data_IF_381072301932
#
_entry.id   IF_381072301932
#
_cell.length_a   1.000
_cell.length_b   1.000
_cell.length_c   1.000
_cell.angle_alpha   90.00
_cell.angle_beta   90.00
_cell.angle_gamma   90.00
#
_symmetry.space_group_name_H-M   'P 1'
#
loop_
_entity.id
_entity.type
_entity.pdbx_description
1 polymer ?
#
# COMPACT_ATOMS: atom_id res chain seq x y z
N UNK A 1 6.85 1.53 42.73
CA UNK A 1 7.71 1.92 42.28
C UNK A 1 8.22 0.90 41.41
N UNK A 2 7.48 -0.51 40.89
CA UNK A 2 7.32 -1.62 39.84
C UNK A 2 6.23 -0.82 38.89
N UNK A 3 5.01 -0.05 39.22
CA UNK A 3 4.09 0.35 38.54
C UNK A 3 4.35 1.16 37.58
N UNK A 4 5.18 2.49 38.09
CA UNK A 4 5.66 3.59 37.67
C UNK A 4 6.88 3.58 36.32
N UNK A 5 7.47 2.38 37.05
CA UNK A 5 8.89 2.30 35.75
C UNK A 5 7.86 1.58 34.76
N UNK A 6 6.96 0.59 35.26
CA UNK A 6 6.48 0.29 33.94
C UNK A 6 5.38 1.26 32.85
N UNK A 7 5.06 1.73 33.26
CA UNK A 7 3.85 2.96 32.67
C UNK A 7 5.02 3.91 31.83
N UNK A 8 6.07 4.46 32.37
CA UNK A 8 7.06 5.31 32.08
C UNK A 8 7.76 4.61 30.83
N UNK A 9 7.80 3.21 30.51
CA UNK A 9 8.52 2.58 29.49
C UNK A 9 7.34 2.56 28.01
N UNK A 10 6.29 2.25 28.90
CA UNK A 10 5.01 2.41 27.68
C UNK A 10 4.90 3.75 27.25
N UNK A 11 4.95 4.48 28.05
CA UNK A 11 4.97 6.08 27.61
C UNK A 11 5.86 6.34 26.63
N UNK A 12 7.24 6.02 26.66
CA UNK A 12 8.76 6.22 25.63
C UNK A 12 8.36 5.44 24.53
N UNK A 13 7.70 4.11 24.75
CA UNK A 13 7.49 2.76 23.85
C UNK A 13 6.17 3.59 22.20
N UNK A 14 5.04 4.22 23.45
CA UNK A 14 4.56 4.86 22.18
C UNK A 14 4.24 6.40 21.90
N UNK A 15 5.47 6.92 22.04
CA UNK A 15 6.08 8.42 21.58
C UNK A 15 7.19 7.82 20.33
N UNK A 16 8.19 6.42 20.91
CA UNK A 16 8.95 6.25 20.04
C UNK A 16 7.83 5.80 18.35
N UNK A 17 6.44 5.21 18.67
CA UNK A 17 5.54 4.41 17.63
C UNK A 17 5.14 5.71 17.33
N UNK A 18 5.10 6.78 18.05
CA UNK A 18 4.13 7.74 17.28
C UNK A 18 5.40 8.87 16.19
N UNK A 19 6.68 8.87 16.39
CA UNK A 19 7.35 9.37 15.75
C UNK A 19 7.69 8.55 14.54
N UNK A 20 7.75 7.48 14.53
CA UNK A 20 8.34 6.55 13.40
C UNK A 20 7.02 6.64 12.71
N UNK A 21 5.59 6.80 12.85
CA UNK A 21 4.17 6.55 12.23
C UNK A 21 4.28 7.77 11.49
N UNK A 22 4.74 8.83 11.99
CA UNK A 22 5.09 10.27 11.32
C UNK A 22 6.26 10.18 10.04
N UNK A 23 6.97 9.41 10.10
CA UNK A 23 8.20 9.18 9.03
C UNK A 23 7.64 8.22 8.26
N UNK A 24 6.67 7.23 8.86
CA UNK A 24 6.20 5.96 8.08
C UNK A 24 5.54 6.52 7.03
N UNK A 25 4.40 7.30 7.60
CA UNK A 25 3.24 8.23 7.02
C UNK A 25 3.52 8.84 5.73
N UNK A 26 4.69 9.59 6.33
CA UNK A 26 5.44 10.55 5.66
C UNK A 26 5.74 9.97 4.21
N UNK A 27 6.49 9.06 4.45
CA UNK A 27 6.95 8.16 3.24
C UNK A 27 6.25 7.35 2.17
N UNK A 28 5.34 6.63 3.13
CA UNK A 28 3.97 6.17 2.73
C UNK A 28 3.29 6.75 1.71
N UNK A 29 2.50 8.49 2.35
CA UNK A 29 2.26 9.23 1.49
C UNK A 29 2.98 9.39 -0.06
N UNK A 30 4.42 9.52 0.06
CA UNK A 30 4.97 10.08 -1.41
C UNK A 30 5.41 8.70 -2.30
N UNK A 31 5.11 7.94 -1.94
CA UNK A 31 5.10 6.80 -2.59
C UNK A 31 3.81 6.20 -2.83
N UNK A 32 2.96 6.49 -2.22
CA UNK A 32 1.54 6.05 -2.64
C UNK A 32 1.30 4.22 -2.52
N UNK A 33 1.79 3.61 -1.01
CA UNK A 33 2.05 2.48 -0.67
C UNK A 33 0.96 2.24 0.29
N UNK A 34 0.85 3.03 1.13
CA UNK A 34 0.06 3.25 1.80
C UNK A 34 0.56 3.20 3.54
N UNK A 35 2.12 2.87 3.20
CA UNK A 35 3.12 2.83 4.61
C UNK A 35 3.26 1.61 5.04
N UNK A 36 2.07 0.70 4.85
CA UNK A 36 2.21 -0.43 5.41
C UNK A 36 3.50 -1.18 5.16
N UNK A 37 4.03 -1.22 4.17
CA UNK A 37 5.68 -1.78 3.73
C UNK A 37 6.59 -1.64 4.77
N UNK A 38 6.43 -0.04 5.36
CA UNK A 38 7.40 0.13 6.41
C UNK A 38 6.95 -0.11 7.79
N UNK A 39 5.45 -0.05 8.11
CA UNK A 39 4.73 -0.34 9.05
C UNK A 39 5.10 -2.02 9.60
N UNK A 40 4.65 -3.28 9.08
CA UNK A 40 5.17 -4.35 9.84
C UNK A 40 6.20 -4.81 10.13
N UNK A 41 7.60 -4.47 9.01
CA UNK A 41 8.72 -4.81 9.26
C UNK A 41 9.28 -4.04 10.32
N UNK A 42 9.00 -2.52 10.47
CA UNK A 42 9.26 -2.07 12.14
C UNK A 42 9.27 -2.37 12.86
N UNK A 43 7.40 -2.28 12.96
CA UNK A 43 7.44 -2.60 13.98
C UNK A 43 7.29 -4.42 14.53
N UNK A 44 7.34 -5.22 13.96
CA UNK A 44 8.14 -6.99 14.60
C UNK A 44 9.50 -6.91 14.36
N UNK A 45 10.58 -5.74 13.57
CA UNK A 45 11.66 -5.83 13.70
C UNK A 45 12.37 -5.05 14.82
N UNK A 46 11.87 -3.17 15.35
CA UNK A 46 12.25 -2.87 16.03
C UNK A 46 11.87 -3.01 17.36
N UNK A 47 10.73 -3.24 17.31
CA UNK A 47 9.88 -3.04 18.58
C UNK A 47 9.45 -4.60 18.86
N UNK A 48 9.95 -5.76 18.62
CA UNK A 48 9.40 -7.03 18.99
C UNK A 48 7.59 -7.38 18.61
N UNK A 49 7.39 -6.52 18.12
CA UNK A 49 5.66 -6.77 18.07
C UNK A 49 5.46 -7.83 17.20
N UNK A 50 4.52 -9.14 17.58
CA UNK A 50 4.25 -9.99 16.76
C UNK A 50 3.69 -9.64 15.85
N UNK A 51 4.29 -10.29 14.22
CA UNK A 51 3.56 -10.24 12.96
C UNK A 51 1.85 -9.79 12.66
N UNK A 52 1.39 -10.83 13.22
CA UNK A 52 0.15 -10.68 13.06
C UNK A 52 -0.43 -9.14 14.17
N UNK A 53 -0.06 -8.83 14.81
CA UNK A 53 -0.03 -7.33 15.41
C UNK A 53 -0.14 -6.48 14.88
N UNK A 54 1.54 -6.34 14.49
CA UNK A 54 1.80 -5.60 13.88
C UNK A 54 0.74 -5.39 12.06
N UNK A 55 0.98 -6.25 11.35
CA UNK A 55 -0.30 -6.21 9.97
C UNK A 55 -1.52 -5.95 10.70
N UNK A 56 -2.33 -5.71 11.71
CA UNK A 56 -3.62 -5.16 11.97
C UNK A 56 -3.26 -3.87 12.68
N UNK A 57 -2.00 -3.28 13.28
CA UNK A 57 -1.75 -2.01 13.18
C UNK A 57 -1.32 -1.47 12.00
N UNK A 58 -1.10 -2.09 10.88
CA UNK A 58 -0.43 -1.53 9.57
C UNK A 58 -1.71 -0.91 8.93
N UNK A 59 -2.45 -1.81 8.99
CA UNK A 59 -3.75 -1.79 8.03
C UNK A 59 -4.86 -0.32 8.41
N UNK A 60 -4.27 -0.14 9.70
CA UNK A 60 -5.36 1.07 10.41
C UNK A 60 -4.63 2.12 9.98
N UNK A 61 -2.65 2.00 9.77
CA UNK A 61 -2.14 2.98 8.99
C UNK A 61 -2.54 3.32 7.70
N UNK A 62 -2.51 2.37 7.17
CA UNK A 62 -3.10 2.38 5.49
C UNK A 62 -4.49 2.85 5.27
N UNK A 63 -5.60 2.57 6.22
CA UNK A 63 -6.46 3.60 6.30
C UNK A 63 -6.04 4.96 6.14
N UNK A 64 -5.39 5.46 7.64
CA UNK A 64 -5.19 6.74 7.39
C UNK A 64 -4.88 7.24 6.48
N UNK A 65 -3.61 6.86 6.00
CA UNK A 65 -2.24 7.33 4.69
C UNK A 65 -3.78 7.54 3.45
N UNK A 66 -4.40 6.52 2.96
CA UNK A 66 -5.17 6.60 2.11
C UNK A 66 -6.68 7.75 2.30
N UNK A 67 -6.89 7.87 3.61
CA UNK A 67 -7.70 9.16 3.92
C UNK A 67 -7.25 10.38 3.40
N UNK A 68 -6.13 10.74 4.06
CA UNK A 68 -5.06 11.82 3.85
C UNK A 68 -4.69 12.05 2.18
N UNK A 69 -4.52 10.72 1.40
CA UNK A 69 -4.04 11.15 0.33
C UNK A 69 -5.20 10.47 -1.26
N UNK A 70 -6.02 9.51 -0.58
CA UNK A 70 -6.88 9.58 -1.56
C UNK A 70 -8.23 10.57 -2.01
N UNK A 71 -8.61 11.26 -1.00
CA UNK A 71 -9.84 12.23 -0.77
C UNK A 71 -9.02 13.79 -1.92
N UNK A 72 -7.85 13.81 -1.77
CA UNK A 72 -6.86 14.98 -2.89
C UNK A 72 -7.03 14.64 -4.22
N UNK A 73 -6.93 13.17 -4.42
CA UNK A 73 -6.98 12.75 -6.59
C UNK A 73 -8.31 12.73 -6.44
N UNK A 74 -9.54 12.63 -5.59
CA UNK A 74 -11.04 12.66 -6.04
C UNK A 74 -11.10 13.85 -6.34
N UNK A 75 -10.64 14.74 -5.44
CA UNK A 75 -11.19 16.49 -5.30
C UNK A 75 -10.20 16.70 -6.88
N UNK A 76 -9.08 16.17 -7.25
CA UNK A 76 -8.48 16.69 -8.50
C UNK A 76 -9.28 16.03 -9.32
N UNK A 77 -10.62 15.29 -9.89
CA UNK A 77 -10.99 14.33 -10.68
C UNK A 77 -9.88 13.77 -11.40
N UNK A 78 -8.63 12.80 -11.37
CA UNK A 78 -7.76 12.27 -11.21
C UNK A 78 -8.47 10.53 -11.45
N UNK A 79 -8.70 10.38 -10.19
CA UNK A 79 -9.44 8.77 -9.34
C UNK A 79 -10.60 8.56 -10.42
N UNK A 80 -10.33 7.64 -11.14
CA UNK A 80 -11.48 6.81 -12.05
C UNK A 80 -12.27 6.05 -11.27
N UNK A 81 -13.55 6.91 -10.70
CA UNK A 81 -14.45 6.12 -9.57
C UNK A 81 -15.36 4.42 -10.00
N UNK A 82 -15.43 4.38 -11.75
CA UNK A 82 -16.23 3.50 -12.14
C UNK A 82 -15.04 2.79 -12.10
N UNK A 83 -14.34 2.42 -12.45
CA UNK A 83 -13.20 1.79 -12.38
C UNK A 83 -12.71 1.23 -11.17
N UNK A 84 -12.79 2.44 -9.88
CA UNK A 84 -12.07 2.02 -8.63
C UNK A 84 -13.35 0.42 -8.50
N UNK A 85 -14.39 1.01 -8.43
CA UNK A 85 -15.89 0.58 -7.74
C UNK A 85 -15.91 -1.05 -8.78
N UNK A 86 -15.49 -1.19 -9.62
CA UNK A 86 -15.39 -2.26 -10.38
C UNK A 86 -14.23 -3.11 -9.86
N UNK A 87 -13.02 -2.56 -9.80
CA UNK A 87 -11.93 -3.54 -9.12
C UNK A 87 -11.86 -3.46 -7.52
N UNK A 88 -12.63 -3.01 -7.08
CA UNK A 88 -12.79 -3.06 -5.73
C UNK A 88 -13.82 -4.17 -5.27
N UNK A 89 -14.74 -4.73 -5.61
CA UNK A 89 -15.42 -5.51 -5.99
C UNK A 89 -14.64 -6.39 -5.61
N UNK A 90 -13.92 -7.20 -6.45
CA UNK A 90 -13.24 -8.27 -6.77
C UNK A 90 -11.66 -7.76 -5.69
N UNK A 91 -11.30 -6.72 -4.88
CA UNK A 91 -10.35 -6.56 -4.35
C UNK A 91 -10.95 -6.59 -2.66
N UNK A 92 -12.23 -5.98 -2.47
CA UNK A 92 -12.61 -6.12 -0.99
C UNK A 92 -12.45 -7.86 -0.49
N UNK A 93 -13.16 -8.42 -1.71
CA UNK A 93 -13.76 -9.76 -1.49
C UNK A 93 -12.31 -10.75 -0.85
N UNK A 94 -11.15 -10.43 -2.04
CA UNK A 94 -9.47 -10.89 -1.94
C UNK A 94 -9.28 -10.14 -0.28
N UNK A 95 -9.26 -9.40 0.16
CA UNK A 95 -9.16 -8.55 1.51
C UNK A 95 -9.69 -9.31 2.21
N UNK A 96 -10.81 -9.39 2.46
CA UNK A 96 -11.82 -10.44 3.48
C UNK A 96 -11.32 -11.79 3.71
N UNK A 97 -10.92 -12.52 2.71
CA UNK A 97 -10.54 -13.73 2.62
C UNK A 97 -8.83 -13.44 3.32
N UNK A 98 -8.43 -12.79 2.56
CA UNK A 98 -6.86 -12.73 3.08
C UNK A 98 -6.59 -12.44 4.54
N UNK A 99 -7.82 -11.61 5.25
CA UNK A 99 -8.07 -11.08 6.82
C UNK A 99 -8.22 -12.48 7.71
N UNK A 100 -8.66 -13.53 6.52
CA UNK A 100 -9.09 -14.94 7.33
C UNK A 100 -7.88 -15.37 7.39
N UNK A 101 -7.56 -15.60 6.64
CA UNK A 101 -6.12 -16.82 6.17
C UNK A 101 -5.05 -16.09 7.02
N UNK A 102 -4.77 -14.84 7.69
CA UNK A 102 -3.99 -14.20 8.68
C UNK A 102 -3.95 -15.02 9.83
N UNK A 103 -5.81 -15.45 10.45
CA UNK A 103 -5.06 -15.64 11.80
C UNK A 103 -5.47 -17.15 12.25
N UNK A 104 -4.78 -17.95 10.89
CA UNK A 104 -4.40 -19.62 11.36
C UNK A 104 -3.11 -19.27 10.35
N UNK A 105 -2.71 -18.74 9.54
CA UNK A 105 -0.99 -18.65 8.89
C UNK A 105 0.29 -18.39 10.13
N UNK A 106 0.70 -19.04 9.86
CA UNK A 106 2.30 -19.27 10.44
C UNK A 106 2.91 -18.36 10.43
N UNK A 107 3.36 -17.49 11.35
CA UNK A 107 4.25 -16.74 11.63
C UNK A 107 5.35 -16.41 10.49
N UNK A 108 5.99 -17.87 10.11
CA UNK A 108 7.16 -18.00 9.54
C UNK A 108 6.78 -17.69 7.95
N UNK A 109 5.67 -18.17 7.10
CA UNK A 109 4.63 -17.56 6.42
C UNK A 109 4.65 -16.10 6.06
N UNK A 110 3.89 -15.81 6.81
CA UNK A 110 3.57 -14.37 6.82
C UNK A 110 5.20 -13.35 6.42
N UNK A 111 6.12 -13.71 7.23
CA UNK A 111 7.17 -13.53 7.15
C UNK A 111 8.19 -13.59 5.95
N UNK A 112 8.12 -14.36 5.26
CA UNK A 112 7.85 -14.86 3.66
C UNK A 112 7.53 -14.15 2.99
N UNK A 113 6.24 -14.27 2.93
CA UNK A 113 5.31 -13.28 2.27
C UNK A 113 5.61 -12.05 1.86
N UNK A 114 6.11 -11.30 2.98
CA UNK A 114 6.55 -10.07 3.13
C UNK A 114 7.39 -9.76 2.94
N UNK A 115 8.65 -10.60 2.94
CA UNK A 115 9.92 -10.48 2.08
C UNK A 115 9.78 -10.46 0.89
N UNK A 116 8.78 -11.51 0.36
CA UNK A 116 8.92 -11.49 -1.04
C UNK A 116 8.17 -10.48 -1.94
N UNK A 117 7.09 -10.04 -1.65
CA UNK A 117 6.71 -9.29 -1.92
C UNK A 117 7.56 -7.43 -1.31
N UNK A 118 8.21 -7.82 -1.02
CA UNK A 118 9.40 -6.53 -0.56
C UNK A 118 10.34 -6.41 -1.93
N UNK A 119 10.91 -7.65 -2.01
CA UNK A 119 11.82 -7.65 -3.04
C UNK A 119 11.38 -7.93 -4.14
N UNK A 120 10.03 -8.20 -4.44
CA UNK A 120 9.27 -7.82 -5.59
C UNK A 120 9.14 -6.53 -5.89
N UNK A 121 8.79 -5.49 -5.19
CA UNK A 121 8.41 -3.73 -5.14
C UNK A 121 10.09 -3.60 -5.17
N UNK A 122 11.03 -3.82 -4.52
CA UNK A 122 12.66 -3.37 -5.04
C UNK A 122 12.46 -3.62 -6.66
N UNK A 123 12.79 -4.35 -6.83
CA UNK A 123 12.85 -5.24 -7.93
C UNK A 123 12.34 -4.33 -9.34
N UNK A 124 11.08 -4.02 -8.80
CA UNK A 124 9.64 -3.39 -9.81
C UNK A 124 10.61 -2.07 -9.97
N UNK A 125 10.84 -1.17 -8.75
CA UNK A 125 11.36 -0.09 -9.15
C UNK A 125 12.91 0.15 -9.24
N UNK A 126 13.56 -0.83 -9.40
CA UNK A 126 14.69 -0.65 -9.87
C UNK A 126 14.76 -0.55 -11.53
N UNK A 127 13.61 -1.29 -11.96
CA UNK A 127 13.58 -1.51 -12.96
C UNK A 127 13.22 0.06 -13.86
N UNK A 128 12.11 0.37 -13.02
CA UNK A 128 11.80 2.33 -13.18
C UNK A 128 12.47 3.06 -13.36
N UNK A 129 13.91 2.91 -12.85
CA UNK A 129 14.73 3.69 -12.54
C UNK A 129 15.49 3.57 -13.83
N UNK A 130 16.04 2.25 -14.01
CA UNK A 130 16.81 2.20 -15.00
C UNK A 130 16.09 2.46 -16.77
N UNK A 131 14.44 2.33 -16.72
CA UNK A 131 13.76 2.52 -17.62
C UNK A 131 14.01 4.14 -18.23
N UNK A 132 14.56 5.34 -17.29
CA UNK A 132 14.91 6.35 -17.64
C UNK A 132 13.58 6.74 -17.36
N UNK A 133 12.52 6.85 -16.62
CA UNK A 133 11.43 7.66 -16.31
C UNK A 133 10.24 7.18 -17.51
N UNK A 134 10.79 6.25 -18.49
CA UNK A 134 9.78 6.26 -19.36
C UNK A 134 9.12 4.89 -18.81
N UNK A 135 8.08 5.62 -17.80
CA UNK A 135 6.64 4.73 -17.48
C UNK A 135 5.84 4.54 -18.48
N UNK A 136 6.34 3.61 -19.28
CA UNK A 136 5.29 2.84 -20.76
C UNK A 136 4.33 4.71 -21.07
N UNK A 137 5.41 4.89 -21.74
CA UNK A 137 4.66 6.16 -23.02
C UNK A 137 4.56 5.29 -23.90
N UNK A 138 3.23 4.68 -24.17
CA UNK A 138 2.11 4.36 -25.19
C UNK A 138 1.37 4.64 -25.92
N UNK A 139 2.17 6.02 -26.39
CA UNK A 139 1.13 6.61 -27.79
C UNK A 139 -0.13 5.57 -28.08
N UNK A 140 -1.61 6.01 -27.53
CA UNK A 140 -2.67 4.82 -28.07
C UNK A 140 -2.97 4.73 -26.65
N UNK A 141 -3.51 5.43 -25.58
CA UNK A 141 -4.31 4.97 -24.58
C UNK A 141 -5.57 4.86 -25.39
N UNK A 142 -5.69 5.99 -25.84
CA UNK A 142 -7.44 6.42 -26.52
C UNK A 142 -7.56 5.23 -27.43
N UNK A 143 -6.51 5.00 -28.17
CA UNK A 143 -6.83 3.73 -28.98
C UNK A 143 -6.83 2.67 -29.27
N UNK A 144 -7.15 2.46 -27.68
CA UNK A 144 -7.18 0.68 -27.35
C UNK A 144 -8.68 0.11 -27.97
N UNK A 145 -8.99 -0.46 -28.12
CA UNK A 145 -10.60 -1.38 -28.42
C UNK A 145 -10.80 -1.53 -26.76
N UNK A 146 -12.39 -1.08 -26.44
CA UNK A 146 -12.63 -1.70 -24.99
C UNK A 146 -12.77 -2.86 -25.33
N UNK A 147 -13.00 -3.77 -23.88
CA UNK A 147 -13.70 -4.95 -23.89
C UNK A 147 -14.90 -4.94 -23.43
N UNK A 148 -15.61 -5.85 -23.55
CA UNK A 148 -17.38 -6.16 -23.25
C UNK A 148 -17.46 -5.41 -22.03
N UNK A 149 -16.64 -5.89 -20.89
CA UNK A 149 -17.01 -4.97 -19.53
C UNK A 149 -16.90 -3.68 -19.25
N UNK A 150 -15.48 -3.29 -19.85
CA UNK A 150 -15.22 -1.90 -19.95
C UNK A 150 -15.92 -1.19 -20.75
N UNK A 151 -16.96 -1.56 -21.76
CA UNK A 151 -17.86 -0.85 -22.74
C UNK A 151 -19.10 -0.70 -22.18
N UNK A 152 -19.59 -2.06 -21.59
CA UNK A 152 -20.56 -1.88 -20.75
C UNK A 152 -21.37 -1.10 -19.29
N UNK A 153 -19.59 -1.35 -18.61
CA UNK A 153 -19.64 -0.65 -17.15
C UNK A 153 -18.95 1.09 -17.28
N UNK A 154 -18.84 1.29 -18.77
CA UNK A 154 -17.95 2.70 -18.74
C UNK A 154 -16.93 2.86 -17.85
N UNK A 155 -15.80 2.17 -18.29
CA UNK A 155 -15.02 2.08 -17.49
C UNK A 155 -13.33 3.17 -17.70
N UNK A 156 -13.53 3.61 -19.08
CA UNK A 156 -12.74 4.37 -19.99
C UNK A 156 -12.85 6.02 -19.22
N UNK A 157 -12.16 6.55 -19.86
CA UNK A 157 -12.12 7.99 -19.17
C UNK A 157 -11.05 8.88 -19.07
N UNK A 158 -11.41 10.50 -19.09
CA UNK A 158 -10.29 11.49 -19.75
C UNK A 158 -9.98 11.91 -18.24
N UNK A 159 -8.41 12.76 -18.02
CA UNK A 159 -8.18 13.28 -17.15
C UNK A 159 -7.46 14.02 -17.47
N UNK A 160 -7.51 15.78 -16.86
CA UNK A 160 -5.95 16.73 -17.06
C UNK A 160 -5.18 16.26 -16.34
N UNK A 161 -4.21 16.29 -17.39
CA UNK A 161 -2.94 16.47 -16.63
C UNK A 161 -1.95 17.72 -16.51
N UNK A 162 -1.52 18.21 -15.04
CA UNK A 162 -1.38 19.21 -14.86
C UNK A 162 0.48 19.71 -15.72
N UNK A 163 1.23 18.13 -15.97
CA UNK A 163 2.56 18.57 -16.21
C UNK A 163 2.53 18.88 -17.78
N UNK A 164 1.34 17.89 -18.32
CA UNK A 164 1.17 18.13 -19.68
C UNK A 164 0.72 19.45 -20.26
N UNK A 165 -0.28 19.82 -19.10
CA UNK A 165 -1.38 21.13 -19.39
C UNK A 165 -1.86 20.49 -20.56
N UNK A 166 -2.59 19.29 -20.89
CA UNK A 166 -3.37 18.77 -21.79
C UNK A 166 -4.26 17.28 -21.25
N UNK A 167 -5.45 17.56 -21.71
CA UNK A 167 -6.60 16.10 -21.41
C UNK A 167 -6.01 14.80 -21.85
N UNK A 168 -5.85 13.98 -21.40
CA UNK A 168 -5.19 12.76 -21.45
C UNK A 168 -6.63 11.77 -21.02
N UNK A 169 -7.16 11.64 -22.87
CA UNK A 169 -8.35 10.21 -23.12
C UNK A 169 -7.37 8.87 -22.76
N UNK A 170 -8.22 7.79 -22.19
CA UNK A 170 -7.77 6.35 -22.32
C UNK A 170 -9.29 5.76 -22.34
N UNK A 171 -8.40 4.58 -22.97
CA UNK A 171 -9.16 3.26 -23.33
C UNK A 171 -9.38 2.37 -22.35
N UNK A 172 -10.05 2.01 -21.10
CA UNK A 172 -9.83 0.68 -20.63
C UNK A 172 -10.08 -1.01 -21.42
N UNK A 173 -9.13 -1.16 -20.83
CA UNK A 173 -9.13 -2.93 -21.74
C UNK A 173 -9.01 -4.23 -20.76
N UNK A 174 -8.67 -5.60 -20.80
CA UNK A 174 -8.54 -6.16 -19.93
C UNK A 174 -9.10 -6.16 -18.75
N UNK A 175 -10.41 -5.97 -18.56
CA UNK A 175 -11.17 -5.86 -17.34
C UNK A 175 -10.63 -6.77 -16.60
N UNK A 176 -11.30 -8.09 -17.17
CA UNK A 176 -11.42 -9.28 -16.27
C UNK A 176 -9.80 -9.70 -15.68
N UNK A 177 -8.54 -9.34 -16.22
CA UNK A 177 -6.94 -9.41 -15.68
C UNK A 177 -7.11 -8.74 -14.58
N UNK A 178 -7.71 -7.56 -14.31
CA UNK A 178 -7.52 -6.30 -14.21
C UNK A 178 -8.45 -6.75 -12.61
N UNK A 179 -9.39 -7.45 -12.91
CA UNK A 179 -10.33 -7.80 -11.86
C UNK A 179 -9.96 -9.23 -10.75
N UNK A 180 -9.48 -9.64 -11.57
CA UNK A 180 -8.47 -11.12 -11.08
C UNK A 180 -7.14 -10.84 -10.31
N UNK A 181 -6.28 -9.46 -10.85
CA UNK A 181 -4.73 -9.59 -10.42
C UNK A 181 -5.44 -8.59 -8.85
N UNK A 182 -6.80 -7.54 -8.63
CA UNK A 182 -6.87 -6.89 -8.13
C UNK A 182 -7.50 -7.53 -6.93
N UNK A 183 -7.88 -9.10 -7.30
CA UNK A 183 -8.43 -9.86 -5.97
C UNK A 183 -7.31 -10.40 -5.57
N UNK A 184 -6.09 -10.48 -6.16
CA UNK A 184 -4.66 -11.35 -5.60
C UNK A 184 -4.08 -10.08 -4.84
N UNK A 185 -3.99 -8.92 -4.91
CA UNK A 185 -3.78 -7.52 -4.23
C UNK A 185 -4.48 -7.31 -3.03
N UNK A 186 -6.25 -8.09 -3.17
CA UNK A 186 -6.87 -7.84 -1.99
C UNK A 186 -6.37 -9.07 -0.78
N UNK A 187 -6.29 -10.45 -1.74
CA UNK A 187 -6.19 -11.08 -0.31
C UNK A 187 -4.12 -10.77 0.21
N UNK A 188 -3.40 -10.43 -0.65
CA UNK A 188 -2.20 -10.09 -0.04
C UNK A 188 -2.23 -8.55 1.01
N UNK A 189 -3.28 -7.93 0.70
CA UNK A 189 -3.70 -6.47 0.94
C UNK A 189 -4.08 -7.12 2.54
N UNK A 190 -5.12 -7.81 2.83
CA UNK A 190 -5.63 -8.32 3.80
C UNK A 190 -4.05 -9.00 4.71
N UNK A 191 -3.37 -9.85 4.14
CA UNK A 191 -2.57 -11.03 4.62
C UNK A 191 -1.39 -9.92 5.29
N UNK A 192 -0.76 -9.04 4.36
CA UNK A 192 0.23 -8.43 5.02
C UNK A 192 0.53 -6.75 5.04
N UNK A 193 -0.85 -6.31 5.03
CA UNK A 193 -1.48 -5.21 6.10
C UNK A 193 -0.70 -4.41 4.93
N UNK A 194 -0.60 -4.35 3.75
CA UNK A 194 0.27 -3.45 2.85
C UNK A 194 -0.72 -2.58 2.17
N UNK A 195 -1.99 -2.76 2.01
CA UNK A 195 -2.77 -2.03 1.00
C UNK A 195 -3.02 -2.45 -0.11
N UNK A 196 -2.34 -3.44 -0.84
CA UNK A 196 -2.11 -3.70 -2.09
C UNK A 196 -2.07 -3.02 -3.19
N UNK A 197 -1.86 -1.67 -3.34
CA UNK A 197 -1.94 -0.60 -4.04
C UNK A 197 -0.45 -1.07 -5.18
N UNK A 198 0.35 -1.57 -5.31
CA UNK A 198 1.32 -1.40 -6.43
C UNK A 198 1.03 -2.65 -6.87
N UNK A 199 -0.16 -4.14 -6.67
CA UNK A 199 -0.39 -4.40 -7.68
C UNK A 199 -1.28 -4.42 -8.18
N UNK A 200 -2.35 -3.02 -8.01
CA UNK A 200 -3.93 -2.56 -8.68
C UNK A 200 -2.85 -1.68 -9.60
N UNK A 201 -2.19 -0.67 -8.95
CA UNK A 201 -1.79 -0.03 -10.05
C UNK A 201 -0.52 -0.50 -11.27
N UNK A 202 -0.02 -1.93 -10.49
CA UNK A 202 0.84 -2.56 -11.83
C UNK A 202 -0.85 -3.40 -12.82
N UNK A 203 -1.80 -3.86 -12.69
CA UNK A 203 -2.87 -3.83 -12.72
C UNK A 203 -3.65 -3.55 -13.91
N UNK A 204 -3.45 -1.98 -13.25
CA UNK A 204 -4.17 -0.95 -14.02
C UNK A 204 -3.59 -0.62 -15.25
N UNK A 205 -2.31 -0.59 -14.94
CA UNK A 205 -1.30 0.01 -15.90
C UNK A 205 -1.11 -0.87 -17.04
N UNK A 206 -0.22 -2.11 -16.74
CA UNK A 206 0.18 -3.01 -17.78
C UNK A 206 -1.00 -3.87 -17.96
N UNK A 207 -1.86 -4.47 -17.98
CA UNK A 207 -2.80 -4.76 -18.26
C UNK A 207 -4.30 -4.22 -19.07
N UNK A 208 -4.65 -3.16 -18.04
CA UNK A 208 -5.95 -2.26 -18.41
C UNK A 208 -5.61 -1.28 -19.27
N UNK A 209 -4.61 -0.83 -19.75
CA UNK A 209 -4.07 0.25 -20.53
C UNK A 209 -4.39 1.92 -19.61
N UNK A 210 -4.44 1.73 -18.30
CA UNK A 210 -4.92 2.83 -17.37
C UNK A 210 -3.58 3.53 -17.53
N UNK A 211 -3.55 5.18 -17.65
CA UNK A 211 -2.36 6.07 -17.43
C UNK A 211 -1.66 5.64 -15.89
N UNK A 212 -0.52 6.03 -15.89
CA UNK A 212 0.24 5.89 -14.35
C UNK A 212 -0.73 6.89 -13.27
N UNK A 213 -0.80 7.86 -13.90
CA UNK A 213 -1.33 9.09 -12.76
C UNK A 213 -3.02 8.33 -12.26
N UNK A 214 -3.42 8.07 -13.36
CA UNK A 214 -5.12 7.66 -12.85
C UNK A 214 -5.07 6.52 -12.28
N UNK A 215 -3.70 5.43 -12.73
CA UNK A 215 -4.11 3.98 -11.22
C UNK A 215 -3.27 4.45 -9.97
N UNK A 216 -2.61 5.45 -9.97
CA UNK A 216 -1.83 6.01 -9.01
C UNK A 216 -3.33 6.35 -7.78
N UNK A 217 -4.14 7.16 -8.36
CA UNK A 217 -5.17 8.08 -7.84
C UNK A 217 -6.27 6.72 -7.35
N UNK A 218 -6.44 6.21 -8.26
CA UNK A 218 -7.62 5.81 -8.33
C UNK A 218 -7.22 4.22 -7.54
N UNK A 219 -6.34 3.48 -7.21
CA UNK A 219 -5.68 2.61 -6.56
C UNK A 219 -5.53 3.08 -4.92
N UNK A 220 -5.36 4.42 -4.89
CA UNK A 220 -5.36 5.77 -3.42
C UNK A 220 -7.08 5.37 -2.94
N UNK A 221 -7.76 5.36 -3.77
CA UNK A 221 -9.12 5.17 -3.03
C UNK A 221 -9.43 4.07 -2.81
N UNK A 222 -9.29 2.78 -3.63
CA UNK A 222 -9.37 1.56 -3.47
C UNK A 222 -8.44 1.23 -2.29
N UNK A 223 -7.30 1.52 -1.80
CA UNK A 223 -6.66 1.24 -0.39
C UNK A 223 -7.06 1.16 0.67
N UNK A 224 -8.04 2.54 0.60
CA UNK A 224 -8.79 2.73 2.10
C UNK A 224 -9.85 1.80 2.18
N UNK A 225 -10.50 1.29 1.31
CA UNK A 225 -11.50 0.54 1.26
C UNK A 225 -11.06 -1.12 1.29
N UNK A 226 -10.50 -1.25 0.91
CA UNK A 226 -9.56 -2.52 1.11
C UNK A 226 -9.27 -2.89 2.33
N UNK A 227 -8.51 -1.83 3.04
CA UNK A 227 -7.94 -1.91 4.29
C UNK A 227 -8.73 -1.74 5.60
N UNK A 228 -9.97 -1.26 5.04
CA UNK A 228 -11.24 -1.27 6.30
C UNK A 228 -11.76 -2.89 5.89
N UNK A 229 -12.19 -3.09 4.93
CA UNK A 229 -12.82 -4.24 5.02
C UNK A 229 -12.09 -5.64 5.74
N UNK A 230 -10.33 -5.49 5.61
CA UNK A 230 -9.59 -6.27 6.71
C UNK A 230 -9.62 -5.77 8.02
N UNK A 231 -9.35 -4.64 7.84
CA UNK A 231 -9.40 -4.20 9.27
C UNK A 231 -11.35 -4.23 10.59
N UNK A 232 -11.64 -4.60 9.88
CA UNK A 232 -13.49 -5.11 10.24
C UNK A 232 -12.89 -6.40 10.89
N UNK A 233 -12.55 -6.76 9.87
CA UNK A 233 -12.19 -8.61 10.23
C UNK A 233 -11.56 -8.77 11.54
N UNK A 234 -10.61 -8.15 11.87
CA UNK A 234 -9.41 -8.01 12.40
C UNK A 234 -9.78 -7.55 13.61
N UNK A 235 -10.36 -6.53 14.04
CA UNK A 235 -11.42 -6.21 15.09
C UNK A 235 -12.52 -6.85 15.61
N UNK A 236 -13.56 -7.55 14.93
CA UNK A 236 -14.07 -8.62 15.19
C UNK A 236 -13.49 -9.94 15.58
N UNK A 237 -12.21 -9.98 15.17
CA UNK A 237 -11.37 -11.05 15.76
C UNK A 237 -10.89 -10.88 16.93
N UNK A 238 -11.05 -10.32 17.33
CA UNK A 238 -10.63 -9.79 18.74
C UNK A 238 -8.88 -8.88 18.70
N UNK A 239 -8.23 -9.04 17.25
CA UNK A 239 -6.66 -9.44 17.38
C UNK A 239 -5.84 -7.85 17.23
N UNK A 240 -7.11 -6.87 17.54
CA UNK A 240 -6.54 -5.18 17.06
C UNK A 240 -5.92 -4.78 18.78
N UNK A 241 -5.02 -4.07 18.98
CA UNK A 241 -4.71 -3.77 19.86
C UNK A 241 -4.74 -1.86 19.63
N UNK A 242 -5.35 -1.70 20.00
CA UNK A 242 -5.82 -0.12 20.22
C UNK A 242 -4.76 0.71 21.06
N UNK A 243 -4.03 0.28 21.50
CA UNK A 243 -3.61 1.52 22.73
C UNK A 243 -1.73 1.09 21.65
N UNK A 244 -1.39 0.20 20.32
CA UNK A 244 -0.77 0.41 19.38
C UNK A 244 -1.20 0.93 18.12
N UNK A 245 -2.20 1.13 17.93
CA UNK A 245 -3.01 1.87 16.56
C UNK A 245 -3.29 3.53 17.08
N UNK A 246 -3.95 3.57 18.12
CA UNK A 246 -4.02 5.05 18.50
C UNK A 246 -3.11 6.20 17.57
N UNK A 247 -1.59 5.98 18.93
CA UNK A 247 -0.62 6.73 17.77
C UNK A 247 0.13 6.74 16.79
N UNK A 248 0.17 5.36 15.74
CA UNK A 248 0.17 5.48 14.74
C UNK A 248 -0.68 5.64 14.13
N UNK A 249 -1.99 5.60 13.63
CA UNK A 249 -3.01 6.12 13.36
C UNK A 249 -2.36 7.74 13.46
N UNK A 250 -3.02 8.55 14.56
CA UNK A 250 -2.58 9.92 13.92
C UNK A 250 -1.04 10.62 13.95
N UNK A 251 -0.19 9.74 13.99
CA UNK A 251 0.99 10.21 13.34
C UNK A 251 0.94 9.69 12.15
N UNK A 252 0.49 8.57 11.74
CA UNK A 252 0.26 8.27 9.87
C UNK A 252 -0.41 9.72 9.36
N UNK A 253 -1.57 10.04 10.20
CA UNK A 253 -2.13 11.00 9.38
C UNK A 253 -1.45 12.71 9.21
N UNK A 254 -0.43 12.53 9.92
CA UNK A 254 0.06 13.80 10.62
C UNK A 254 1.66 13.58 9.09
N UNK A 255 1.96 12.73 9.51
CA UNK A 255 3.38 12.61 8.55
C UNK A 255 2.80 12.39 6.92
N UNK A 256 1.46 11.76 6.65
CA UNK A 256 0.71 11.56 5.27
C UNK A 256 0.48 13.15 4.77
N UNK A 257 -0.23 13.88 5.53
CA UNK A 257 -0.44 15.20 5.40
C UNK A 257 0.47 16.04 5.13
N UNK A 258 2.00 16.27 5.56
CA UNK A 258 3.26 16.92 5.42
C UNK A 258 3.42 15.94 4.29
N UNK A 259 3.43 15.13 3.91
CA UNK A 259 4.48 14.71 2.67
C UNK A 259 3.61 14.65 1.74
N UNK A 260 2.39 14.66 1.23
CA UNK A 260 1.61 15.32 0.19
C UNK A 260 1.58 16.52 -0.05
N UNK A 261 2.10 17.29 0.68
CA UNK A 261 2.41 18.39 0.53
C UNK A 261 3.81 19.29 -0.19
N UNK A 262 4.77 18.56 0.59
CA UNK A 262 6.36 18.23 -0.12
C UNK A 262 6.08 17.39 -1.28
N UNK A 263 5.48 16.63 -1.18
CA UNK A 263 5.63 15.92 -2.85
C UNK A 263 6.32 16.16 -4.16
N UNK A 264 5.43 17.72 -4.25
CA UNK A 264 6.02 18.26 -5.39
C UNK A 264 7.06 19.34 -5.21
N UNK A 265 7.78 19.48 -4.46
CA UNK A 265 9.28 20.15 -4.23
C UNK A 265 10.20 18.49 -4.52
N UNK A 266 9.84 17.58 -4.62
CA UNK A 266 10.91 16.61 -4.49
C UNK A 266 11.55 15.89 -5.60
N UNK A 267 12.84 15.85 -5.28
CA UNK A 267 13.10 15.00 -6.72
C UNK A 267 12.67 13.55 -6.97
N UNK A 268 11.81 13.13 -7.78
CA UNK A 268 11.45 11.87 -8.30
C UNK A 268 12.29 11.17 -8.12
N UNK A 269 13.99 10.81 -8.54
CA UNK A 269 14.95 10.19 -8.66
C UNK A 269 15.21 9.76 -7.16
N UNK A 270 15.82 10.78 -6.36
CA UNK A 270 15.93 11.00 -4.93
C UNK A 270 15.30 9.91 -4.14
N UNK A 271 13.85 10.49 -4.47
CA UNK A 271 12.51 9.48 -2.96
C UNK A 271 12.35 7.81 -3.81
N UNK A 272 12.63 7.87 -4.82
CA UNK A 272 12.43 6.24 -5.44
C UNK A 272 13.63 5.54 -5.03
N UNK A 273 15.08 6.14 -4.80
CA UNK A 273 16.23 5.44 -4.38
C UNK A 273 16.59 5.17 -2.75
N UNK A 274 16.04 6.41 -1.85
CA UNK A 274 15.83 6.25 -0.55
C UNK A 274 15.17 4.95 -0.39
N UNK A 275 13.36 4.91 -0.75
CA UNK A 275 12.62 4.06 -0.75
C UNK A 275 12.95 3.25 -1.29
N UNK A 276 13.77 2.66 -2.56
CA UNK A 276 14.58 1.22 -2.59
C UNK A 276 14.93 0.81 -1.68
N UNK A 277 16.20 1.16 -1.08
CA UNK A 277 17.07 1.01 -0.10
C UNK A 277 16.51 0.58 0.94
N UNK A 278 15.62 1.68 1.49
CA UNK A 278 14.78 1.26 3.15
C UNK A 278 13.76 -0.45 2.40
N UNK A 279 13.10 -0.39 1.51
CA UNK A 279 12.59 -1.39 1.27
C UNK A 279 13.19 -2.67 1.22
N UNK A 280 14.55 -2.80 0.58
CA UNK A 280 15.48 -3.73 0.78
C UNK A 280 16.06 -4.23 1.65
N UNK A 281 16.33 -2.94 2.69
CA UNK A 281 16.31 -3.11 4.50
C UNK A 281 15.63 -4.38 4.83
N UNK A 282 14.15 -3.77 4.88
CA UNK A 282 13.03 -4.41 5.65
C UNK A 282 12.56 -5.68 5.16
N UNK A 283 12.80 -5.70 3.77
CA UNK A 283 12.36 -6.95 2.79
C UNK A 283 13.56 -8.18 3.35
N UNK A 284 15.18 -7.40 3.51
CA UNK A 284 16.27 -8.64 4.06
C UNK A 284 15.28 -9.18 5.15
N UNK A 285 15.29 -7.75 6.50
CA UNK A 285 15.06 -8.30 7.90
C UNK A 285 14.03 -8.85 8.14
N UNK A 286 12.78 -8.68 7.14
CA UNK A 286 11.57 -9.78 7.25
C UNK A 286 12.00 -11.54 6.62
N UNK A 287 13.07 -11.29 5.85
CA UNK A 287 13.48 -12.65 5.52
C UNK A 287 14.72 -13.45 6.63
N UNK A 288 15.09 -12.78 7.33
CA UNK A 288 15.99 -13.07 8.14
C UNK A 288 15.24 -13.62 9.28
N UNK A 289 14.16 -13.30 9.47
CA UNK A 289 12.98 -13.24 11.05
C UNK A 289 12.41 -14.82 10.44
N UNK A 290 11.98 -14.80 9.10
CA UNK A 290 11.22 -16.12 8.34
C UNK A 290 11.78 -17.48 8.47
N UNK A 291 13.51 -17.24 8.06
CA UNK A 291 14.26 -18.22 7.98
C UNK A 291 14.65 -18.81 9.02
N UNK A 292 15.15 -17.39 10.43
CA UNK A 292 15.55 -17.66 11.59
C UNK A 292 14.19 -19.04 12.57
N UNK A 293 13.08 -19.11 12.21
CA UNK A 293 11.85 -19.49 12.77
C UNK A 293 11.94 -21.13 12.23
N UNK A 294 12.46 -20.84 10.65
CA UNK A 294 13.05 -22.50 10.24
C UNK A 294 13.87 -23.34 10.55
N UNK A 295 14.64 -22.48 11.17
CA UNK A 295 15.96 -22.76 11.83
C UNK A 295 17.48 -22.78 10.82
N UNK A 296 17.00 -21.52 9.91
CA UNK A 296 18.46 -20.99 9.28
C UNK A 296 18.54 -19.81 9.93
N UNK A 297 20.01 -19.75 9.81
CA UNK A 297 20.32 -18.31 10.61
C UNK A 297 21.30 -17.60 9.26
N UNK A 298 20.76 -16.84 8.98
CA UNK A 298 21.66 -15.27 8.24
C UNK A 298 22.00 -14.72 8.90
N UNK A 299 23.24 -13.64 8.37
CA UNK A 299 24.17 -12.92 9.34
C UNK A 299 23.12 -11.67 9.75
#
# INVERSE_FOLDING_TARGET
MSQEATSSHQAVQLLELFILAIGAGFVGALMGLGGGLIFVPVLTSVFDIPIHTAITVSIISVIATSISGGSAYVKQRITNIRLAMFLETSTSLGAFIGALLVLTTPKSLLYLLFSTFAFYVVFLQIRSLRAGGRGVEIEGFKDASPDVVSRYLHLSGEYFDESELSNVEYTVRGSIMGWLVSFIAGVGSGMLGIGGGFFKVSAMNLFMNVPLKVAIATSKFMIGVTAATSAIIYYISGVVRLDLVAPVAIGTILGASLGTKVMNRLRVKLLKVVFTAIVCYLGYSMLRKGLLILGVTLP
#
